data_IF_456883822625
#
_entry.id   IF_456883822625
#
_cell.length_a   1.000
_cell.length_b   1.000
_cell.length_c   1.000
_cell.angle_alpha   90.00
_cell.angle_beta   90.00
_cell.angle_gamma   90.00
#
_symmetry.space_group_name_H-M   'P 1'
#
loop_
_entity.id
_entity.type
_entity.pdbx_description
1 polymer ?
#
# COMPACT_ATOMS: atom_id res chain seq x y z
N UNK A 1 -23.12 1.84 -15.35
CA UNK A 1 -22.85 3.21 -16.06
C UNK A 1 -21.79 3.03 -16.65
N UNK A 2 -20.41 2.62 -16.61
CA UNK A 2 -19.29 2.41 -17.89
C UNK A 2 -19.69 1.78 -18.93
N UNK A 3 -20.73 0.71 -18.79
CA UNK A 3 -21.44 -0.29 -19.75
C UNK A 3 -21.76 0.71 -20.48
N UNK A 4 -22.62 1.20 -19.95
CA UNK A 4 -24.07 2.07 -20.76
C UNK A 4 -23.37 3.71 -21.33
N UNK A 5 -22.43 4.15 -20.76
CA UNK A 5 -22.49 5.78 -20.80
C UNK A 5 -20.82 5.45 -21.62
N UNK A 6 -20.03 4.94 -21.24
CA UNK A 6 -18.20 4.51 -21.69
C UNK A 6 -18.21 3.95 -23.00
N UNK A 7 -19.00 2.80 -23.55
CA UNK A 7 -18.83 1.70 -24.17
C UNK A 7 -17.92 1.10 -23.80
N UNK A 8 -17.47 1.00 -22.80
CA UNK A 8 -17.13 -0.35 -22.00
C UNK A 8 -17.72 -1.56 -21.37
N UNK A 9 -17.81 -2.48 -22.19
CA UNK A 9 -17.98 -3.81 -21.68
C UNK A 9 -17.29 -4.70 -20.26
N UNK A 10 -17.74 -4.79 -19.31
CA UNK A 10 -17.35 -5.25 -18.06
C UNK A 10 -18.22 -6.45 -17.75
N UNK A 11 -17.70 -7.82 -17.78
CA UNK A 11 -18.34 -9.31 -17.37
C UNK A 11 -17.62 -9.57 -15.82
N UNK A 12 -18.89 -9.17 -14.99
CA UNK A 12 -18.22 -8.89 -13.37
C UNK A 12 -18.69 -10.30 -12.91
N UNK A 13 -18.26 -10.94 -11.89
CA UNK A 13 -18.42 -12.01 -11.13
C UNK A 13 -18.37 -11.71 -9.38
N UNK A 14 -18.99 -11.87 -8.57
CA UNK A 14 -19.49 -11.24 -7.55
C UNK A 14 -19.07 -12.69 -6.59
N UNK A 15 -18.09 -12.84 -5.92
CA UNK A 15 -17.81 -13.86 -4.45
C UNK A 15 -17.38 -13.11 -3.30
N UNK A 16 -17.32 -13.74 -2.06
CA UNK A 16 -17.10 -13.58 -0.89
C UNK A 16 -16.15 -13.60 -0.17
N UNK A 17 -15.57 -12.65 0.18
CA UNK A 17 -13.66 -12.95 0.70
C UNK A 17 -14.13 -12.37 1.87
N UNK A 18 -13.37 -12.80 2.80
CA UNK A 18 -12.79 -12.00 4.19
C UNK A 18 -14.10 -12.38 5.22
N UNK A 19 -14.19 -11.80 5.85
CA UNK A 19 -15.14 -12.32 7.42
C UNK A 19 -16.50 -12.78 6.52
N UNK A 20 -16.91 -12.09 5.79
CA UNK A 20 -18.77 -13.30 5.19
C UNK A 20 -18.26 -14.70 4.64
N UNK A 21 -16.93 -14.57 3.75
CA UNK A 21 -16.58 -15.94 3.36
C UNK A 21 -16.79 -16.95 4.70
N UNK A 22 -15.62 -16.42 5.54
CA UNK A 22 -15.43 -17.25 7.17
C UNK A 22 -17.23 -17.23 7.67
N UNK A 23 -17.81 -16.54 7.58
CA UNK A 23 -19.26 -16.68 7.95
C UNK A 23 -19.81 -18.60 7.55
N UNK A 24 -19.21 -18.13 6.10
CA UNK A 24 -20.48 -18.81 4.80
C UNK A 24 -19.86 -20.22 5.41
N UNK A 25 -18.21 -20.11 4.46
CA UNK A 25 -17.54 -21.20 4.62
C UNK A 25 -16.50 -21.65 5.57
N UNK A 26 -16.37 -20.89 6.54
CA UNK A 26 -15.09 -21.58 7.16
C UNK A 26 -13.89 -20.91 7.16
N UNK A 27 -13.73 -20.80 5.94
CA UNK A 27 -12.32 -20.19 5.38
C UNK A 27 -12.46 -18.43 5.27
N UNK A 28 -11.49 -17.36 5.23
CA UNK A 28 -11.79 -16.48 4.71
C UNK A 28 -11.69 -16.04 3.31
N UNK A 29 -11.39 -17.27 2.20
CA UNK A 29 -11.37 -17.45 0.91
C UNK A 29 -11.14 -18.87 0.55
N UNK A 30 -12.24 -19.19 -0.13
CA UNK A 30 -12.50 -20.60 -0.85
C UNK A 30 -11.31 -20.54 -2.16
N UNK A 31 -10.81 -21.93 -2.18
CA UNK A 31 -9.77 -21.83 -3.36
C UNK A 31 -10.51 -21.25 -4.77
N UNK A 32 -12.04 -21.61 -5.06
CA UNK A 32 -12.50 -21.77 -6.17
C UNK A 32 -12.59 -19.93 -6.54
N UNK A 33 -13.46 -19.37 -4.91
CA UNK A 33 -13.04 -17.72 -5.69
C UNK A 33 -11.77 -17.45 -5.51
N UNK A 34 -10.67 -18.03 -5.03
CA UNK A 34 -9.29 -17.42 -4.60
C UNK A 34 -9.10 -18.02 -6.65
N UNK A 35 -9.13 -18.88 -7.41
CA UNK A 35 -8.63 -19.17 -8.65
C UNK A 35 -9.48 -18.27 -9.60
N UNK A 36 -10.85 -18.30 -9.40
CA UNK A 36 -11.52 -17.16 -10.44
C UNK A 36 -10.76 -15.34 -10.05
N UNK A 37 -10.23 -15.38 -8.89
CA UNK A 37 -9.72 -14.18 -8.75
C UNK A 37 -7.94 -13.78 -9.75
N UNK A 38 -7.22 -15.30 -9.37
CA UNK A 38 -6.13 -15.30 -10.45
C UNK A 38 -6.51 -15.33 -12.35
N UNK A 39 -7.45 -15.68 -12.26
CA UNK A 39 -7.75 -15.45 -13.78
C UNK A 39 -8.25 -14.28 -14.76
N UNK A 40 -8.97 -13.65 -13.48
CA UNK A 40 -9.98 -12.30 -13.80
C UNK A 40 -8.45 -11.36 -14.13
N UNK A 41 -8.57 -10.30 -14.96
CA UNK A 41 -8.13 -9.63 -15.27
C UNK A 41 -7.72 -8.02 -14.21
N UNK A 42 -8.98 -8.14 -13.47
CA UNK A 42 -8.75 -6.97 -12.24
C UNK A 42 -9.90 -7.71 -11.18
N UNK A 43 -9.04 -7.22 -10.02
CA UNK A 43 -10.55 -7.95 -8.36
C UNK A 43 -10.79 -6.54 -7.71
N UNK A 44 -11.91 -6.66 -7.47
CA UNK A 44 -12.35 -5.36 -6.88
C UNK A 44 -13.01 -6.21 -5.33
N UNK A 45 -11.90 -5.56 -4.19
CA UNK A 45 -12.19 -6.21 -2.82
C UNK A 45 -12.92 -5.04 -2.32
N UNK A 46 -13.83 -5.54 -1.26
CA UNK A 46 -14.76 -4.59 -0.61
C UNK A 46 -14.10 -5.09 0.72
N UNK A 47 -14.42 -4.49 1.72
CA UNK A 47 -13.97 -4.38 3.51
C UNK A 47 -14.22 -5.54 3.62
N UNK A 48 -12.92 -5.99 4.27
CA UNK A 48 -12.48 -7.84 4.43
C UNK A 48 -12.89 -8.13 6.32
N UNK A 49 -13.23 -6.99 7.07
CA UNK A 49 -12.62 -7.62 8.47
C UNK A 49 -13.65 -6.73 8.89
N UNK A 50 -13.78 -7.14 10.33
CA UNK A 50 -14.16 -5.79 11.91
C UNK A 50 -14.09 -6.86 13.03
N UNK A 51 -14.90 -6.42 14.08
CA UNK A 51 -14.65 -6.73 15.49
C UNK A 51 -15.29 -7.98 15.49
N UNK A 52 -16.15 -8.41 14.57
CA UNK A 52 -16.89 -9.71 14.65
C UNK A 52 -15.96 -10.84 14.90
N UNK A 53 -14.68 -10.50 13.86
CA UNK A 53 -14.10 -11.57 13.66
C UNK A 53 -12.20 -11.76 14.89
N UNK A 54 -12.31 -10.74 15.30
CA UNK A 54 -11.17 -10.25 16.31
C UNK A 54 -10.78 -11.45 17.03
N UNK A 55 -11.53 -12.44 17.63
CA UNK A 55 -11.18 -13.63 18.05
C UNK A 55 -10.96 -14.73 17.79
N UNK A 56 -10.92 -14.56 16.44
CA UNK A 56 -10.58 -15.85 15.76
C UNK A 56 -8.97 -16.48 15.65
N UNK A 57 -8.83 -17.23 15.44
CA UNK A 57 -7.18 -17.71 15.45
C UNK A 57 -6.27 -17.16 14.13
N UNK A 58 -5.31 -16.78 14.31
CA UNK A 58 -4.71 -16.08 13.16
C UNK A 58 -4.59 -16.60 11.69
N UNK A 59 -4.85 -17.88 11.51
CA UNK A 59 -4.99 -18.28 10.06
C UNK A 59 -5.99 -18.33 9.78
N UNK A 60 -7.25 -18.12 10.20
CA UNK A 60 -8.51 -17.93 10.29
C UNK A 60 -8.79 -16.36 9.99
N UNK A 61 -8.58 -15.23 10.29
CA UNK A 61 -8.38 -13.79 10.43
C UNK A 61 -8.83 -13.74 8.77
N UNK A 62 -10.07 -12.64 8.62
CA UNK A 62 -10.41 -11.79 7.20
C UNK A 62 -9.22 -11.35 6.63
N UNK A 63 -8.31 -11.23 6.92
CA UNK A 63 -6.96 -10.39 6.59
C UNK A 63 -6.26 -11.06 5.92
N UNK A 64 -6.36 -12.80 6.17
CA UNK A 64 -5.70 -13.77 5.55
C UNK A 64 -6.28 -13.52 4.03
N UNK A 65 -7.48 -13.39 3.71
CA UNK A 65 -7.91 -13.39 2.05
C UNK A 65 -6.89 -12.32 1.42
N UNK A 66 -6.74 -11.20 1.58
CA UNK A 66 -6.44 -10.23 1.23
C UNK A 66 -4.62 -10.31 1.10
N UNK A 67 -4.34 -10.80 2.16
CA UNK A 67 -2.80 -10.98 1.97
C UNK A 67 -2.51 -12.04 1.30
N UNK A 68 -3.39 -13.46 0.78
CA UNK A 68 -3.27 -14.34 0.41
C UNK A 68 -3.20 -14.02 -1.35
N UNK A 69 -4.27 -12.81 -1.43
CA UNK A 69 -4.69 -12.50 -3.02
C UNK A 69 -3.33 -11.19 -3.00
N UNK A 70 -2.84 -10.86 -2.50
CA UNK A 70 -1.77 -9.34 -2.55
C UNK A 70 -0.31 -10.51 -3.16
N UNK A 71 -0.37 -11.59 -2.24
CA UNK A 71 0.73 -12.54 -2.71
C UNK A 71 0.79 -13.07 -3.80
N UNK A 72 -0.06 -13.70 -4.17
CA UNK A 72 -0.11 -14.43 -5.60
C UNK A 72 -0.69 -13.88 -6.92
N UNK A 73 -1.23 -13.04 -6.20
CA UNK A 73 -1.51 -11.96 -7.57
C UNK A 73 0.15 -11.21 -7.96
N UNK A 74 0.62 -11.09 -7.38
CA UNK A 74 2.38 -10.21 -7.02
C UNK A 74 2.12 -8.85 -7.26
N UNK A 75 0.95 -8.62 -6.63
CA UNK A 75 0.92 -7.03 -6.35
C UNK A 75 1.90 -6.67 -5.33
N UNK A 76 2.70 -5.92 -5.69
CA UNK A 76 4.11 -5.34 -5.19
C UNK A 76 4.11 -3.80 -4.93
N UNK A 77 3.21 -3.03 -5.84
CA UNK A 77 3.36 -1.39 -5.60
C UNK A 77 1.89 -0.87 -5.32
N UNK A 78 1.53 -0.70 -3.89
CA UNK A 78 0.30 -0.28 -3.46
C UNK A 78 0.48 1.33 -3.80
N UNK A 79 -0.93 1.83 -4.25
CA UNK A 79 -1.35 3.50 -4.53
C UNK A 79 -2.06 4.04 -3.86
N UNK A 80 -1.87 4.82 -3.20
CA UNK A 80 -2.58 5.49 -1.98
C UNK A 80 -2.94 7.37 -2.05
N UNK A 81 -3.38 7.74 -3.15
CA UNK A 81 -3.82 8.83 -2.89
C UNK A 81 -4.09 9.57 -1.61
N UNK A 82 -3.77 10.85 -1.54
CA UNK A 82 -4.34 11.34 -0.66
C UNK A 82 -4.78 13.02 -0.59
N UNK A 83 -5.92 13.25 -1.47
CA UNK A 83 -6.29 14.15 -1.85
C UNK A 83 -7.50 14.93 -1.21
N UNK A 84 -7.42 16.18 -1.24
CA UNK A 84 -8.32 16.76 -0.41
C UNK A 84 -9.55 17.61 -1.48
N UNK A 85 -10.89 16.94 -1.22
CA UNK A 85 -11.48 17.81 -2.14
C UNK A 85 -12.02 19.61 -1.55
N UNK A 86 -11.88 20.04 -2.22
CA UNK A 86 -12.23 21.53 -1.83
C UNK A 86 -13.60 21.71 -0.82
N UNK A 87 -14.79 20.87 -1.37
CA UNK A 87 -15.96 20.55 -0.74
C UNK A 87 -15.90 20.02 0.74
N UNK A 88 -14.69 19.32 1.01
CA UNK A 88 -14.61 18.72 2.42
C UNK A 88 -13.25 19.32 2.87
N UNK A 89 -12.30 20.46 2.46
CA UNK A 89 -11.85 21.48 3.25
C UNK A 89 -12.17 21.32 4.80
N UNK A 90 -13.32 21.59 4.82
CA UNK A 90 -13.66 21.83 6.12
C UNK A 90 -14.21 20.51 7.10
N UNK A 91 -13.93 19.57 6.68
CA UNK A 91 -13.59 18.26 7.31
C UNK A 91 -12.87 17.80 7.27
N UNK A 92 -11.50 18.23 7.42
CA UNK A 92 -10.26 17.90 8.27
C UNK A 92 -9.93 19.26 9.25
N UNK A 93 -9.50 17.95 10.23
CA UNK A 93 -9.18 18.71 11.57
C UNK A 93 -8.05 19.40 11.41
N UNK A 94 -7.34 19.93 10.37
CA UNK A 94 -5.70 20.60 10.16
C UNK A 94 -7.11 22.28 9.60
N UNK A 95 -5.97 22.99 9.72
CA UNK A 95 -6.32 24.24 9.14
C UNK A 95 -6.57 24.52 7.81
N UNK A 96 -7.29 24.98 7.08
CA UNK A 96 -7.86 25.42 5.46
C UNK A 96 -6.69 25.51 4.91
N UNK A 97 -5.86 26.19 5.33
CA UNK A 97 -4.29 26.53 4.43
C UNK A 97 -3.68 25.78 4.01
N UNK A 98 -3.17 24.77 5.22
CA UNK A 98 -2.72 23.41 5.02
C UNK A 98 -3.29 22.25 3.93
N UNK A 99 -4.05 22.19 4.02
CA UNK A 99 -4.78 21.03 3.47
C UNK A 99 -5.49 21.37 1.86
N UNK A 100 -6.11 22.77 2.22
CA UNK A 100 -6.45 23.24 0.69
C UNK A 100 -5.97 22.85 -0.63
N UNK A 101 -6.54 22.39 -1.44
CA UNK A 101 -5.64 21.40 -3.16
C UNK A 101 -4.55 20.59 -2.54
N UNK A 102 -4.46 20.03 -0.99
CA UNK A 102 -3.87 18.87 -1.55
C UNK A 102 -4.37 17.83 -2.24
N UNK A 103 -2.84 17.11 -2.91
CA UNK A 103 -2.81 15.97 -3.62
C UNK A 103 -1.41 15.23 -3.86
N UNK A 104 -1.48 14.20 -2.62
CA UNK A 104 -0.39 13.42 -2.38
C UNK A 104 -0.44 11.92 -3.17
N UNK A 105 0.65 11.14 -3.57
CA UNK A 105 0.18 9.82 -4.07
C UNK A 105 1.45 9.23 -3.18
N UNK A 106 0.57 8.43 -2.53
CA UNK A 106 1.82 7.30 -1.55
C UNK A 106 1.84 6.01 -2.73
N UNK A 107 3.44 5.73 -2.64
CA UNK A 107 3.57 4.51 -3.05
C UNK A 107 4.25 3.95 -2.34
N UNK A 108 3.51 2.72 -1.65
CA UNK A 108 3.51 1.72 -0.61
C UNK A 108 4.30 0.41 -1.05
N UNK A 109 5.20 -0.17 -0.90
CA UNK A 109 6.07 -1.61 -1.17
C UNK A 109 4.58 -2.52 -0.51
N UNK A 110 4.39 -3.84 -0.63
CA UNK A 110 3.23 -4.38 -0.38
C UNK A 110 3.89 -6.25 -0.02
N UNK A 111 4.68 -6.09 -0.63
CA UNK A 111 5.02 -7.63 -0.48
C UNK A 111 6.51 -8.28 -0.04
N UNK A 112 6.87 -6.82 0.52
CA UNK A 112 8.13 -7.68 1.24
C UNK A 112 8.03 -6.70 2.59
N UNK A 113 9.32 -6.77 2.98
CA UNK A 113 9.53 -6.16 4.70
C UNK A 113 8.89 -6.76 5.96
N UNK A 114 8.72 -6.14 7.01
CA UNK A 114 8.43 -6.81 8.25
C UNK A 114 7.19 -7.59 8.45
N UNK A 115 6.29 -7.38 7.37
CA UNK A 115 5.32 -8.53 7.42
C UNK A 115 5.13 -9.40 7.12
N UNK A 116 6.16 -9.86 5.93
CA UNK A 116 6.83 -11.09 5.34
C UNK A 116 7.83 -11.56 5.63
N UNK A 117 8.80 -11.04 5.92
CA UNK A 117 10.11 -11.58 6.57
C UNK A 117 10.26 -12.54 7.68
N UNK A 118 11.06 -13.38 7.53
CA UNK A 118 11.63 -15.02 8.09
C UNK A 118 13.04 -14.59 8.84
N UNK A 119 13.29 -15.23 10.10
CA UNK A 119 12.12 -15.42 10.99
C UNK A 119 11.12 -14.67 12.09
N UNK A 120 9.79 -15.55 11.78
CA UNK A 120 8.83 -14.61 12.89
C UNK A 120 7.76 -15.25 13.68
N UNK A 121 7.26 -15.02 14.57
CA UNK A 121 6.20 -15.63 15.40
C UNK A 121 6.29 -15.26 16.48
N UNK A 122 5.87 -15.93 18.04
CA UNK A 122 5.93 -15.79 19.39
C UNK A 122 6.78 -17.30 19.70
N UNK A 123 7.71 -17.29 20.02
CA UNK A 123 8.46 -18.38 21.17
C UNK A 123 8.57 -18.39 22.30
N UNK A 124 8.40 -19.65 23.05
CA UNK A 124 9.14 -19.47 24.46
C UNK A 124 10.47 -19.71 24.36
N UNK A 125 11.05 -18.92 25.52
CA UNK A 125 12.38 -18.44 25.79
C UNK A 125 12.55 -19.11 27.64
N UNK A 126 13.68 -19.18 27.58
CA UNK A 126 14.17 -19.48 29.62
C UNK A 126 13.24 -18.86 30.18
N UNK A 127 12.78 -19.47 31.82
CA UNK A 127 12.31 -18.57 33.08
C UNK A 127 10.65 -18.19 32.25
N UNK A 128 10.43 -19.11 31.35
CA UNK A 128 8.43 -18.64 31.13
C UNK A 128 8.15 -17.78 30.28
N UNK A 129 9.45 -17.03 29.76
CA UNK A 129 9.22 -16.32 29.09
C UNK A 129 8.69 -16.24 27.61
N UNK A 130 8.33 -15.39 26.81
CA UNK A 130 8.26 -15.32 25.60
C UNK A 130 8.99 -14.24 24.37
N UNK A 131 9.54 -14.84 23.53
CA UNK A 131 10.27 -13.62 22.71
C UNK A 131 9.34 -13.59 21.30
N UNK A 132 8.76 -12.45 20.89
CA UNK A 132 7.80 -12.00 19.96
C UNK A 132 9.36 -11.48 18.48
N UNK A 133 8.93 -12.01 17.63
CA UNK A 133 10.26 -11.93 16.40
C UNK A 133 9.31 -11.12 14.86
N UNK A 134 9.50 -10.28 15.00
CA UNK A 134 9.31 -9.90 13.11
C UNK A 134 10.51 -9.28 12.23
N UNK A 135 11.05 -10.04 10.97
CA UNK A 135 12.12 -9.61 10.71
C UNK A 135 11.77 -8.56 9.68
N UNK A 136 12.20 -7.69 9.39
CA UNK A 136 12.12 -6.29 8.06
C UNK A 136 13.46 -6.71 7.32
N UNK A 137 12.91 -6.99 6.26
CA UNK A 137 14.02 -7.60 4.64
C UNK A 137 13.73 -6.60 3.85
N UNK A 138 14.73 -6.22 2.90
CA UNK A 138 14.44 -6.04 1.59
C UNK A 138 15.12 -6.53 0.71
N UNK A 139 15.50 -6.62 -0.57
CA UNK A 139 16.10 -7.16 -1.76
C UNK A 139 16.65 -5.86 -2.74
N UNK A 140 17.43 -5.69 -3.37
CA UNK A 140 17.30 -4.38 -4.31
C UNK A 140 16.54 -4.37 -4.93
N UNK A 141 15.93 -5.40 -6.11
CA UNK A 141 14.82 -5.80 -6.67
C UNK A 141 13.82 -5.40 -6.42
N UNK A 142 13.02 -5.85 -5.08
CA UNK A 142 11.94 -5.38 -4.67
C UNK A 142 11.61 -3.87 -4.39
N UNK A 143 13.07 -3.05 -3.59
CA UNK A 143 13.24 -1.89 -3.66
C UNK A 143 13.09 -0.81 -4.91
N UNK A 144 13.64 -1.57 -6.18
CA UNK A 144 14.05 -0.78 -7.88
C UNK A 144 12.82 -0.92 -8.06
N UNK A 145 12.27 -2.13 -8.28
CA UNK A 145 10.27 -2.57 -8.63
C UNK A 145 9.60 -1.40 -8.42
N UNK A 146 9.19 -0.98 -7.19
CA UNK A 146 8.28 -0.39 -6.83
C UNK A 146 8.62 1.46 -6.58
N UNK A 147 10.34 1.47 -6.42
CA UNK A 147 10.64 2.86 -6.84
C UNK A 147 10.80 3.54 -8.59
N UNK A 148 10.33 2.23 -9.35
CA UNK A 148 10.26 2.67 -10.57
C UNK A 148 8.92 2.74 -10.61
N UNK A 149 8.00 2.30 -10.16
CA UNK A 149 6.83 2.89 -10.03
C UNK A 149 6.46 4.51 -10.07
N UNK A 150 7.03 5.09 -8.56
CA UNK A 150 6.64 5.89 -7.73
C UNK A 150 7.18 6.89 -9.18
N UNK A 151 8.69 7.23 -9.73
CA UNK A 151 9.67 8.22 -10.54
C UNK A 151 8.28 7.83 -11.90
N UNK A 152 7.95 6.93 -12.05
CA UNK A 152 7.08 6.74 -13.41
C UNK A 152 5.41 7.71 -13.28
N UNK A 153 5.40 7.78 -11.92
CA UNK A 153 4.33 8.41 -11.78
C UNK A 153 4.40 10.08 -11.08
N UNK A 154 5.40 10.20 -10.98
CA UNK A 154 6.26 11.70 -10.83
C UNK A 154 6.27 12.42 -12.05
N UNK A 155 6.85 11.44 -13.29
CA UNK A 155 6.63 12.25 -14.41
C UNK A 155 5.32 12.50 -15.14
N UNK A 156 4.17 12.04 -14.44
CA UNK A 156 3.03 12.61 -15.12
C UNK A 156 2.47 13.27 -14.03
N UNK A 157 2.77 13.40 -12.74
CA UNK A 157 2.88 14.97 -11.86
C UNK A 157 3.49 16.23 -12.00
N UNK A 158 3.71 16.28 -10.50
CA UNK A 158 4.84 17.74 -10.19
C UNK A 158 6.29 16.96 -10.45
N UNK A 159 6.83 15.66 -10.59
CA UNK A 159 8.27 15.31 -11.17
C UNK A 159 8.81 15.65 -9.79
N UNK A 160 8.30 14.99 -9.04
CA UNK A 160 9.02 15.55 -7.35
C UNK A 160 8.61 14.11 -7.07
N UNK A 161 9.81 13.26 -6.44
CA UNK A 161 10.22 12.12 -5.78
C UNK A 161 10.67 11.89 -4.20
N UNK A 162 9.66 12.21 -2.77
CA UNK A 162 10.43 11.67 -2.03
C UNK A 162 10.37 10.37 -1.48
N UNK A 163 11.64 9.94 -1.47
CA UNK A 163 11.94 8.34 -0.74
C UNK A 163 12.20 8.35 0.44
N UNK A 164 11.16 8.17 1.54
CA UNK A 164 10.72 7.81 2.95
C UNK A 164 11.36 6.31 3.33
N UNK A 165 11.98 6.56 4.52
CA UNK A 165 13.19 5.48 4.74
C UNK A 165 13.33 5.75 6.38
N UNK A 166 14.52 4.46 6.74
CA UNK A 166 15.06 4.82 8.57
C UNK A 166 16.63 4.24 8.59
N UNK A 167 17.13 4.89 6.99
CA UNK A 167 18.59 4.92 7.05
C UNK A 167 19.56 5.18 8.11
N UNK A 168 18.70 5.35 9.37
CA UNK A 168 19.79 6.16 10.23
C UNK A 168 19.91 4.95 11.38
N UNK A 169 18.98 3.87 11.33
CA UNK A 169 18.79 3.76 12.35
C UNK A 169 18.15 1.48 12.03
N UNK A 170 17.95 1.54 10.66
CA UNK A 170 18.17 0.46 9.97
C UNK A 170 19.19 -0.07 8.92
N UNK A 171 19.53 -1.20 8.71
CA UNK A 171 20.30 -1.48 7.75
C UNK A 171 19.03 -1.53 6.24
N UNK A 172 18.31 -2.54 6.45
CA UNK A 172 17.06 -2.73 5.26
C UNK A 172 16.86 -0.66 4.64
N UNK A 173 16.52 0.54 5.75
CA UNK A 173 16.43 1.41 5.40
C UNK A 173 17.66 2.34 4.64
N UNK A 174 19.02 1.43 5.08
CA UNK A 174 20.45 1.89 4.59
C UNK A 174 20.32 1.62 2.98
N UNK A 175 19.90 -0.06 2.89
CA UNK A 175 19.71 -0.02 1.36
C UNK A 175 18.79 0.46 0.33
N UNK A 176 17.79 0.28 1.29
CA UNK A 176 16.43 1.33 0.53
C UNK A 176 17.08 2.54 -0.07
N UNK A 177 17.56 3.42 0.67
CA UNK A 177 18.09 4.26 0.37
C UNK A 177 19.18 4.63 -0.69
N UNK A 178 20.44 3.86 -0.61
CA UNK A 178 20.98 3.64 -1.57
C UNK A 178 20.63 2.83 -2.74
N UNK A 179 19.65 2.17 -3.35
CA UNK A 179 19.17 1.45 -4.25
C UNK A 179 17.81 2.46 -4.92
N UNK A 180 17.44 3.03 -4.39
CA UNK A 180 16.53 4.41 -4.90
C UNK A 180 17.24 5.56 -5.37
N UNK A 181 18.30 5.77 -4.72
CA UNK A 181 19.75 6.78 -5.36
C UNK A 181 20.18 6.47 -6.46
N UNK A 182 20.54 5.36 -6.44
CA UNK A 182 20.85 4.60 -7.79
C UNK A 182 20.28 4.32 -9.21
N UNK A 183 19.00 3.98 -8.75
CA UNK A 183 18.23 3.51 -9.64
C UNK A 183 17.72 5.45 -10.27
N UNK A 184 17.88 6.43 -9.39
CA UNK A 184 17.47 8.11 -9.75
C UNK A 184 18.78 8.19 -10.75
N UNK A 185 20.29 8.04 -10.26
CA UNK A 185 21.07 8.69 -11.12
C UNK A 185 21.18 8.10 -12.42
N UNK A 186 20.81 6.76 -12.25
CA UNK A 186 20.66 5.83 -13.81
C UNK A 186 19.37 6.11 -14.70
N UNK A 187 18.54 6.40 -14.33
CA UNK A 187 16.83 5.98 -15.06
C UNK A 187 16.17 7.31 -14.94
N UNK A 188 16.65 8.16 -13.98
CA UNK A 188 15.17 9.43 -13.45
C UNK A 188 16.00 10.78 -13.23
N UNK A 189 17.13 10.88 -14.40
CA UNK A 189 17.76 12.04 -13.25
C UNK A 189 16.99 13.21 -13.72
N UNK A 190 16.17 13.51 -14.42
CA UNK A 190 14.85 14.35 -14.67
C UNK A 190 13.70 14.67 -13.27
N UNK A 191 13.58 13.94 -12.71
CA UNK A 191 13.03 14.02 -11.56
C UNK A 191 13.51 14.38 -10.22
N UNK A 192 13.47 15.43 -9.65
CA UNK A 192 13.61 15.87 -8.29
C UNK A 192 13.70 14.51 -7.27
N UNK A 193 14.58 14.17 -6.44
CA UNK A 193 14.65 13.35 -5.96
C UNK A 193 15.11 13.86 -3.95
N UNK A 194 13.74 13.44 -3.12
CA UNK A 194 14.52 14.15 -2.04
C UNK A 194 14.59 12.40 -1.04
N UNK A 195 15.25 12.09 0.27
CA UNK A 195 15.30 11.42 0.99
C UNK A 195 14.98 11.87 2.05
N UNK A 196 13.79 11.47 3.06
CA UNK A 196 13.69 11.38 4.25
C UNK A 196 13.32 10.32 5.46
N UNK A 197 13.73 10.81 6.81
CA UNK A 197 13.52 9.63 7.56
C UNK A 197 12.11 9.56 7.74
N UNK A 198 11.40 8.39 7.94
CA UNK A 198 9.81 7.91 8.18
C UNK A 198 9.40 9.07 9.24
N UNK A 199 10.09 9.27 10.42
CA UNK A 199 9.58 9.83 11.85
C UNK A 199 9.83 11.34 11.36
N UNK A 200 9.93 11.83 10.48
CA UNK A 200 10.35 13.22 9.86
C UNK A 200 9.32 13.59 9.07
N UNK A 201 8.98 13.12 8.24
CA UNK A 201 7.93 12.50 6.77
C UNK A 201 6.12 12.49 7.48
N UNK A 202 5.88 11.73 8.86
CA UNK A 202 5.22 12.12 9.26
C UNK A 202 4.87 13.31 10.11
N UNK A 203 6.00 13.93 10.04
CA UNK A 203 5.58 15.59 11.51
C UNK A 203 5.65 16.27 10.10
N UNK A 204 6.17 15.90 8.91
CA UNK A 204 6.33 16.89 8.05
C UNK A 204 4.93 16.77 6.91
N UNK A 205 4.19 15.38 6.78
CA UNK A 205 2.40 15.41 6.56
C UNK A 205 1.96 16.25 7.24
N UNK A 206 2.26 16.68 8.58
CA UNK A 206 0.88 17.26 9.45
C UNK A 206 1.59 18.90 9.33
N UNK A 207 2.99 18.99 8.56
CA UNK A 207 3.25 20.70 9.55
C UNK A 207 2.96 21.22 8.11
N UNK A 208 3.90 20.95 6.70
CA UNK A 208 3.72 21.33 5.46
C UNK A 208 3.10 20.03 3.95
N UNK A 209 2.26 18.81 3.96
CA UNK A 209 2.36 18.64 3.28
C UNK A 209 2.24 18.76 2.02
N UNK A 210 1.95 19.95 1.33
CA UNK A 210 1.85 20.71 0.34
C UNK A 210 3.91 20.47 -0.23
N UNK A 211 4.44 20.29 0.30
CA UNK A 211 5.75 19.91 -0.38
C UNK A 211 5.75 18.31 -0.57
N UNK A 212 5.19 17.75 -0.61
CA UNK A 212 4.88 16.26 -1.38
C UNK A 212 4.05 16.03 -2.50
N UNK A 213 4.81 15.16 -3.46
CA UNK A 213 4.02 15.21 -4.63
C UNK A 213 4.10 14.09 -4.51
N UNK A 214 4.87 12.70 -4.93
CA UNK A 214 4.99 11.54 -4.71
C UNK A 214 6.16 11.13 -3.80
N UNK A 215 5.65 10.26 -2.62
CA UNK A 215 5.96 9.48 -2.11
C UNK A 215 6.51 8.19 -1.54
N UNK A 216 7.59 7.98 -1.74
CA UNK A 216 7.50 6.00 -2.13
C UNK A 216 8.56 5.73 -0.91
N UNK A 217 8.06 4.45 -0.11
CA UNK A 217 7.92 4.24 0.96
C UNK A 217 8.57 2.56 1.05
N UNK A 218 8.34 1.79 2.57
CA UNK A 218 8.45 0.04 2.57
C UNK A 218 6.95 -0.01 2.96
N UNK A 219 6.59 -1.08 3.49
CA UNK A 219 5.23 -1.87 3.54
C UNK A 219 5.00 -1.17 5.07
N UNK A 220 5.87 -1.47 6.49
CA UNK A 220 5.10 -0.48 7.55
C UNK A 220 5.00 0.73 7.08
N UNK A 221 6.22 1.43 7.06
CA UNK A 221 5.70 3.20 7.06
C UNK A 221 5.18 3.46 6.02
N UNK A 222 4.78 2.47 4.90
CA UNK A 222 3.51 3.13 3.43
C UNK A 222 2.56 3.34 4.54
N UNK A 223 2.38 2.04 5.12
CA UNK A 223 0.94 1.72 5.88
C UNK A 223 0.42 2.76 6.83
N UNK A 224 1.27 3.76 7.91
CA UNK A 224 1.42 3.99 8.45
C UNK A 224 1.37 5.86 8.15
N UNK A 225 1.87 5.98 7.21
CA UNK A 225 1.94 7.51 6.80
C UNK A 225 0.70 7.42 5.71
N UNK A 226 0.54 6.58 4.78
CA UNK A 226 -0.91 6.74 4.18
C UNK A 226 -2.23 6.77 5.23
N UNK A 227 -2.46 5.95 6.46
CA UNK A 227 -3.29 5.96 7.08
C UNK A 227 -3.33 7.27 7.67
N UNK A 228 -2.30 7.99 8.01
CA UNK A 228 -1.65 9.35 8.20
C UNK A 228 -2.28 10.37 7.33
N UNK A 229 -1.71 10.45 6.26
CA UNK A 229 -2.28 11.25 5.16
C UNK A 229 -3.88 11.44 4.83
N UNK A 230 -4.41 10.26 4.90
CA UNK A 230 -5.84 10.20 4.95
C UNK A 230 -6.76 10.84 5.66
N UNK A 231 -6.26 11.57 7.13
CA UNK A 231 -6.36 12.16 8.09
C UNK A 231 -6.52 13.69 7.91
N UNK A 232 -5.44 14.22 6.55
CA UNK A 232 -5.74 15.33 6.49
C UNK A 232 -6.30 15.36 5.33
N UNK A 233 -7.54 14.55 4.97
CA UNK A 233 -8.40 14.67 3.85
C UNK A 233 -9.60 14.76 4.88
N UNK A 234 -9.62 14.95 5.66
CA UNK A 234 -10.65 14.05 6.92
C UNK A 234 -12.17 13.03 6.46
N UNK A 235 -11.35 12.33 5.35
CA UNK A 235 -12.19 11.00 5.62
C UNK A 235 -11.10 9.71 4.97
N UNK A 236 -10.81 8.81 5.90
CA UNK A 236 -10.59 7.30 5.02
C UNK A 236 -11.65 6.98 4.61
N UNK A 237 -12.96 6.90 4.57
CA UNK A 237 -13.34 5.61 3.57
C UNK A 237 -13.39 6.70 1.64
N UNK A 238 -12.85 7.76 1.72
CA UNK A 238 -13.09 8.28 0.18
C UNK A 238 -11.65 8.15 -0.38
N UNK A 239 -10.70 7.79 0.29
CA UNK A 239 -9.41 7.34 -0.47
C UNK A 239 -9.37 6.15 -1.93
N UNK A 240 -9.67 5.68 -2.74
CA UNK A 240 -9.24 4.72 -3.20
C UNK A 240 -7.98 3.80 -2.82
N UNK A 241 -7.61 2.44 -2.93
CA UNK A 241 -6.62 2.12 -2.73
C UNK A 241 -6.22 0.73 -4.12
N UNK A 242 -4.88 1.07 -4.58
CA UNK A 242 -4.98 0.63 -5.95
C UNK A 242 -3.56 -0.53 -5.61
N UNK A 243 -3.69 -1.78 -5.92
CA UNK A 243 -2.59 -2.85 -5.63
C UNK A 243 -1.76 -3.07 -7.09
N UNK A 244 -0.56 -2.78 -7.52
CA UNK A 244 -0.65 -2.85 -8.71
C UNK A 244 0.57 -4.26 -8.88
N UNK A 245 0.45 -5.23 -9.80
CA UNK A 245 1.45 -6.07 -10.03
C UNK A 245 2.34 -5.88 -10.92
N UNK A 246 3.09 -6.44 -11.56
CA UNK A 246 4.33 -7.05 -12.72
C UNK A 246 3.28 -6.69 -13.98
N UNK A 247 3.99 -5.90 -15.18
CA UNK A 247 3.28 -6.30 -16.48
C UNK A 247 3.52 -7.78 -16.92
N UNK A 248 2.18 -8.11 -17.26
CA UNK A 248 2.72 -9.35 -18.29
C UNK A 248 3.16 -9.39 -19.77
N UNK A 249 3.12 -10.42 -20.42
CA UNK A 249 4.14 -10.25 -21.82
C UNK A 249 2.66 -9.51 -22.68
N UNK A 250 1.90 -9.02 -22.58
CA UNK A 250 0.95 -8.05 -23.68
C UNK A 250 0.90 -6.59 -22.54
N UNK A 251 1.62 -6.49 -21.58
CA UNK A 251 2.26 -4.81 -21.44
C UNK A 251 0.78 -4.42 -20.19
N UNK A 252 0.18 -5.73 -20.29
CA UNK A 252 -0.91 -5.39 -19.43
C UNK A 252 -0.56 -4.98 -17.53
N UNK A 253 -1.40 -4.92 -16.75
CA UNK A 253 -0.58 -4.82 -14.88
C UNK A 253 -2.21 -5.73 -14.23
N UNK A 254 -1.63 -6.73 -13.91
CA UNK A 254 -2.55 -7.09 -13.05
C UNK A 254 -2.67 -6.06 -11.72
N UNK A 255 -3.93 -6.05 -11.42
CA UNK A 255 -4.50 -4.56 -10.20
C UNK A 255 -5.66 -5.20 -9.53
N UNK A 256 -5.79 -4.96 -8.04
CA UNK A 256 -6.72 -5.14 -7.34
C UNK A 256 -7.04 -3.75 -6.51
N UNK A 257 -8.76 -3.19 -6.15
CA UNK A 257 -8.69 -2.41 -5.59
C UNK A 257 -9.59 -2.22 -4.90
N UNK A 258 -9.44 -1.81 -3.65
CA UNK A 258 -9.77 -1.90 -2.51
C UNK A 258 -10.16 -0.28 -1.64
N UNK A 259 -10.87 0.00 -0.63
CA UNK A 259 -11.13 0.85 0.12
C UNK A 259 -10.31 0.59 0.73
N UNK A 260 -9.47 2.02 1.45
CA UNK A 260 -8.53 1.63 2.60
C UNK A 260 -9.45 1.92 3.59
#
# INVERSE_FOLDING_TARGET
WFNDNKSLDFEIDEDLAGGCSYDKHGTPITDEVFYKALESEVVMLGAVGGPKWDDLEFSKKPERALLKLRKELKLFANLRPAICFEQLVDASTLKPEIVSGLDIMIVRELTGGIYFGEPRGIKPIENGERKGINTHTYTTSEITRVARIAFDLAKKRSNKVTSCEKSNVMEAGQLWKEEVQELHDKEFKDVELSHMLADNCAMQLLRNPKQFDVIVTDNLFGDMLSDQASMLTGSLGLLPSASLGAKNKDGEMRAMYEPI
#
